data_IF_042839467672
#
_entry.id   IF_042839467672
#
_cell.length_a   1.000
_cell.length_b   1.000
_cell.length_c   1.000
_cell.angle_alpha   90.00
_cell.angle_beta   90.00
_cell.angle_gamma   90.00
#
_symmetry.space_group_name_H-M   'P 1'
#
loop_
_entity.id
_entity.type
_entity.pdbx_description
1 polymer ?
#
# COMPACT_ATOMS: atom_id res chain seq x y z
N UNK A 1 -16.10 -22.10 -16.83
CA UNK A 1 -16.32 -23.56 -17.44
C UNK A 1 -15.66 -24.69 -16.18
N UNK A 2 -16.63 -24.97 -15.15
CA UNK A 2 -16.51 -25.78 -14.46
C UNK A 2 -15.53 -25.37 -13.31
N UNK A 3 -15.82 -25.81 -11.76
CA UNK A 3 -16.93 -26.45 -10.48
C UNK A 3 -16.06 -26.02 -9.15
N UNK A 4 -18.00 -25.71 -8.53
CA UNK A 4 -18.84 -27.22 -8.48
C UNK A 4 -18.00 -27.70 -7.01
N UNK A 5 -18.09 -27.93 -5.56
CA UNK A 5 -18.57 -28.62 -4.92
C UNK A 5 -19.22 -28.16 -3.95
N UNK A 6 -20.47 -28.93 -3.83
CA UNK A 6 -22.03 -29.08 -2.73
C UNK A 6 -20.76 -30.16 -1.87
N UNK A 7 -21.39 -29.82 -0.62
CA UNK A 7 -21.50 -30.43 0.55
C UNK A 7 -22.63 -30.76 1.60
N UNK A 8 -23.67 -31.46 1.55
CA UNK A 8 -24.80 -31.06 2.49
C UNK A 8 -24.85 -32.07 3.37
N UNK A 9 -25.78 -32.10 4.47
CA UNK A 9 -26.33 -32.86 5.63
C UNK A 9 -25.54 -31.92 7.17
N UNK A 10 -26.66 -32.16 8.26
CA UNK A 10 -27.67 -32.27 8.19
C UNK A 10 -28.18 -32.68 9.50
N UNK A 11 -29.28 -32.18 10.61
CA UNK A 11 -29.50 -32.51 11.74
C UNK A 11 -30.24 -31.16 12.62
N UNK A 12 -31.40 -31.75 12.94
CA UNK A 12 -32.74 -30.65 13.46
C UNK A 12 -31.78 -31.06 14.82
N UNK A 13 -32.59 -29.89 16.03
CA UNK A 13 -33.61 -30.04 16.90
C UNK A 13 -33.94 -28.86 17.53
N UNK A 14 -34.93 -28.25 17.94
CA UNK A 14 -36.10 -27.32 18.48
C UNK A 14 -35.09 -26.86 20.00
N UNK A 15 -36.22 -25.44 19.94
CA UNK A 15 -35.66 -24.91 21.74
C UNK A 15 -35.99 -23.67 21.43
N UNK A 16 -37.55 -23.00 21.56
CA UNK A 16 -38.78 -21.83 21.78
C UNK A 16 -38.02 -21.35 22.77
N UNK A 17 -37.55 -20.08 23.36
CA UNK A 17 -38.04 -19.58 23.86
C UNK A 17 -38.27 -17.68 23.69
N UNK A 18 -39.39 -17.11 23.89
CA UNK A 18 -39.89 -15.89 23.82
C UNK A 18 -39.11 -15.13 24.70
N UNK A 19 -39.32 -13.53 23.93
CA UNK A 19 -39.77 -12.22 24.73
C UNK A 19 -39.87 -11.46 23.62
N UNK A 20 -40.49 -10.69 23.05
CA UNK A 20 -40.74 -9.25 22.62
C UNK A 20 -41.72 -8.69 24.16
N UNK A 21 -41.17 -7.52 24.32
CA UNK A 21 -41.51 -6.18 22.98
C UNK A 21 -41.32 -5.01 23.51
N UNK A 22 -41.51 -3.73 22.11
CA UNK A 22 -42.11 -2.69 22.01
C UNK A 22 -41.02 -1.42 22.41
N UNK A 23 -40.91 -0.41 21.56
CA UNK A 23 -41.53 -0.04 20.91
C UNK A 23 -40.97 1.38 20.42
N UNK A 24 -41.20 2.16 19.10
CA UNK A 24 -41.53 3.66 18.87
C UNK A 24 -39.98 4.85 18.93
N UNK A 25 -39.94 4.96 17.87
CA UNK A 25 -40.24 6.18 17.32
C UNK A 25 -40.63 7.43 17.97
N UNK A 26 -40.56 8.56 17.69
CA UNK A 26 -40.58 10.01 17.32
C UNK A 26 -39.69 11.22 16.78
N UNK A 27 -40.33 11.74 16.34
CA UNK A 27 -39.73 12.97 15.68
C UNK A 27 -39.88 14.34 15.90
N UNK A 28 -38.82 15.25 15.65
CA UNK A 28 -39.09 16.52 15.35
C UNK A 28 -39.61 17.65 16.62
N UNK A 29 -39.07 18.74 17.01
CA UNK A 29 -39.51 19.70 17.17
C UNK A 29 -38.23 20.91 17.11
N UNK A 30 -38.08 21.82 16.74
CA UNK A 30 -37.29 22.91 16.42
C UNK A 30 -38.47 24.51 17.08
N UNK A 31 -37.31 25.29 17.57
CA UNK A 31 -37.77 26.42 17.95
C UNK A 31 -36.64 27.20 19.10
N UNK A 32 -36.76 28.76 19.13
CA UNK A 32 -35.73 29.62 18.48
C UNK A 32 -34.67 30.30 19.21
N UNK A 33 -33.87 30.77 18.07
CA UNK A 33 -32.27 31.58 18.56
C UNK A 33 -32.91 32.77 19.04
N UNK A 34 -32.45 33.36 20.56
CA UNK A 34 -32.35 34.59 21.63
C UNK A 34 -31.41 35.09 20.96
N UNK A 35 -31.09 36.26 21.52
CA UNK A 35 -30.32 37.52 21.04
C UNK A 35 -28.42 37.26 21.39
N UNK A 36 -27.67 37.49 20.73
CA UNK A 36 -26.20 37.60 21.25
C UNK A 36 -25.66 37.84 22.46
N UNK A 37 -25.26 37.49 23.47
CA UNK A 37 -24.34 37.59 24.02
C UNK A 37 -22.70 37.43 23.88
N UNK A 38 -21.92 38.51 23.79
CA UNK A 38 -20.72 38.49 22.91
C UNK A 38 -19.60 38.33 23.79
N UNK A 39 -19.18 36.91 23.50
CA UNK A 39 -17.65 36.61 23.20
C UNK A 39 -16.61 37.20 24.26
N UNK A 40 -16.06 36.65 25.59
CA UNK A 40 -15.32 37.06 25.84
C UNK A 40 -13.91 36.85 25.12
N UNK A 41 -12.81 37.62 25.06
CA UNK A 41 -11.98 36.80 23.83
C UNK A 41 -10.98 36.07 24.25
N UNK A 42 -11.41 34.84 23.49
CA UNK A 42 -10.62 33.53 23.39
C UNK A 42 -9.29 33.30 23.66
N UNK A 43 -8.32 33.08 24.99
CA UNK A 43 -7.28 32.65 24.86
C UNK A 43 -6.56 32.30 23.44
N UNK A 44 -4.90 32.78 23.63
CA UNK A 44 -4.34 32.34 22.28
C UNK A 44 -3.66 31.52 22.56
N UNK A 45 -3.83 30.23 21.50
CA UNK A 45 -2.82 29.24 21.46
C UNK A 45 -1.25 29.17 22.79
N UNK A 46 -2.32 28.77 23.63
CA UNK A 46 -0.11 28.31 24.47
C UNK A 46 0.68 27.74 23.54
N UNK A 47 1.54 28.38 24.10
CA UNK A 47 2.61 28.33 23.30
C UNK A 47 3.38 26.88 23.96
N UNK A 48 3.56 25.77 22.86
CA UNK A 48 4.08 24.82 23.41
C UNK A 48 5.87 25.60 24.37
N UNK A 49 5.85 24.44 25.31
CA UNK A 49 6.63 24.91 26.37
C UNK A 49 8.31 24.35 26.06
N UNK A 50 9.02 24.73 26.18
CA UNK A 50 10.33 24.23 25.87
C UNK A 50 10.52 22.67 26.24
N UNK A 51 10.30 21.52 25.96
CA UNK A 51 10.64 20.49 26.32
C UNK A 51 11.92 20.08 27.57
N UNK A 52 12.65 20.30 28.43
CA UNK A 52 13.25 19.98 28.71
C UNK A 52 14.15 19.08 28.86
N UNK A 53 15.49 19.30 28.39
CA UNK A 53 16.58 18.49 28.02
C UNK A 53 16.63 17.47 28.85
N UNK A 54 16.92 16.02 28.08
CA UNK A 54 16.43 15.24 28.76
C UNK A 54 18.06 14.70 29.48
N UNK A 55 17.84 14.33 31.11
CA UNK A 55 19.15 14.09 31.81
C UNK A 55 20.31 13.55 30.88
N UNK A 56 21.25 14.09 32.18
CA UNK A 56 22.82 13.81 31.06
C UNK A 56 23.18 12.60 30.58
N UNK A 57 22.46 11.68 31.73
CA UNK A 57 22.23 10.39 31.74
C UNK A 57 22.02 9.53 30.31
N UNK A 58 20.70 10.12 30.06
CA UNK A 58 20.04 10.20 29.32
C UNK A 58 20.80 10.07 28.01
N UNK A 59 21.17 11.75 27.47
CA UNK A 59 22.21 11.92 26.45
C UNK A 59 23.52 11.02 26.35
N UNK A 60 23.91 10.39 26.97
CA UNK A 60 24.80 9.78 27.13
C UNK A 60 24.54 8.11 26.74
N UNK A 61 23.42 7.85 27.12
CA UNK A 61 23.24 6.36 26.35
C UNK A 61 22.58 6.59 24.96
N UNK A 62 21.91 7.80 24.91
CA UNK A 62 21.62 7.65 23.48
C UNK A 62 22.60 8.05 22.67
N UNK A 63 23.83 8.88 23.50
CA UNK A 63 24.83 8.76 22.11
C UNK A 63 25.71 7.52 21.86
N UNK A 64 25.54 6.48 23.19
CA UNK A 64 26.33 5.04 22.87
C UNK A 64 25.68 4.04 21.56
N UNK A 65 24.12 4.13 21.60
CA UNK A 65 23.43 3.95 21.02
C UNK A 65 23.63 4.12 19.63
N UNK A 66 23.39 5.57 19.61
CA UNK A 66 23.48 6.57 18.17
C UNK A 66 25.03 6.04 17.72
N UNK A 67 25.80 5.87 18.33
CA UNK A 67 27.25 5.94 18.10
C UNK A 67 27.37 3.98 17.27
N UNK A 68 27.00 3.17 18.02
CA UNK A 68 26.88 1.66 17.25
C UNK A 68 26.39 1.80 16.06
N UNK A 69 24.95 2.23 16.00
CA UNK A 69 24.34 2.43 14.62
C UNK A 69 25.08 3.17 14.06
N UNK A 70 25.71 3.97 13.91
CA UNK A 70 26.51 4.73 12.79
C UNK A 70 27.38 3.91 11.95
N UNK A 71 27.95 3.09 12.77
CA UNK A 71 29.17 1.78 12.49
C UNK A 71 28.23 1.29 11.09
N UNK A 72 26.99 0.53 11.33
CA UNK A 72 25.86 0.34 10.35
C UNK A 72 25.51 0.80 9.72
N UNK A 73 25.25 2.20 9.73
CA UNK A 73 24.95 3.27 8.74
C UNK A 73 25.96 3.52 7.72
N UNK A 74 27.48 3.46 8.32
CA UNK A 74 28.76 3.72 7.74
C UNK A 74 28.68 2.33 6.32
N UNK A 75 28.82 1.06 7.22
CA UNK A 75 28.63 -0.15 6.48
C UNK A 75 27.25 -0.10 5.41
N UNK A 76 26.67 0.06 5.56
CA UNK A 76 25.40 0.44 4.63
C UNK A 76 26.30 0.96 3.32
N UNK A 77 26.53 2.22 3.80
CA UNK A 77 26.82 3.42 2.66
C UNK A 77 28.32 2.99 2.19
N UNK A 78 29.27 2.28 2.87
CA UNK A 78 30.28 1.61 2.46
C UNK A 78 30.55 0.67 1.71
N UNK A 79 29.45 -0.37 1.72
CA UNK A 79 29.14 -1.65 1.04
C UNK A 79 30.33 -2.50 1.85
N UNK A 80 30.44 -2.28 3.20
CA UNK A 80 31.13 -3.02 4.46
C UNK A 80 30.17 -4.45 4.93
N UNK A 81 30.34 -5.29 4.62
CA UNK A 81 29.48 -6.26 4.98
C UNK A 81 30.42 -6.94 6.85
N UNK A 82 31.66 -6.69 6.67
CA UNK A 82 31.64 -6.77 8.37
C UNK A 82 31.83 -5.98 9.13
N UNK A 83 31.85 -4.45 8.88
CA UNK A 83 31.15 -3.12 9.62
C UNK A 83 29.56 -4.05 10.06
N UNK A 84 28.81 -4.32 9.11
CA UNK A 84 27.42 -4.27 9.51
C UNK A 84 27.41 -5.17 10.70
N UNK A 85 28.05 -6.49 10.65
CA UNK A 85 27.59 -7.68 11.72
C UNK A 85 28.24 -6.73 12.84
N UNK A 86 29.47 -6.13 13.02
CA UNK A 86 30.94 -5.93 13.69
C UNK A 86 30.02 -5.44 15.27
N UNK A 87 28.80 -5.09 15.25
CA UNK A 87 27.90 -4.35 16.41
C UNK A 87 26.89 -5.17 16.64
N UNK A 88 26.95 -6.29 16.43
CA UNK A 88 26.02 -7.61 17.02
C UNK A 88 26.38 -8.03 18.05
N UNK A 89 25.42 -8.69 18.93
CA UNK A 89 26.57 -9.82 19.92
C UNK A 89 26.86 -10.88 19.61
N UNK A 90 27.65 -11.31 19.64
CA UNK A 90 28.35 -12.62 19.00
C UNK A 90 27.67 -13.71 19.84
N UNK A 91 26.99 -13.46 20.91
CA UNK A 91 26.11 -14.56 21.78
C UNK A 91 24.67 -14.46 21.18
N UNK A 92 24.33 -13.53 20.50
CA UNK A 92 22.84 -13.77 19.77
C UNK A 92 23.02 -14.37 18.27
N UNK A 93 23.31 -16.02 18.11
CA UNK A 93 23.35 -16.46 17.05
C UNK A 93 22.32 -16.33 15.89
N UNK A 94 21.39 -16.20 16.26
CA UNK A 94 19.89 -15.91 15.49
C UNK A 94 19.58 -14.82 14.86
N UNK A 95 20.26 -13.94 15.52
CA UNK A 95 20.37 -12.25 14.97
C UNK A 95 21.61 -11.83 14.37
N UNK A 96 22.39 -12.75 14.13
CA UNK A 96 23.76 -13.02 13.60
C UNK A 96 23.08 -12.92 12.23
N UNK A 97 22.90 -14.13 12.33
CA UNK A 97 22.70 -15.13 10.87
C UNK A 97 21.36 -14.41 10.18
N UNK A 98 20.75 -14.22 10.69
CA UNK A 98 19.46 -13.16 10.21
C UNK A 98 19.44 -11.62 9.15
N UNK A 99 20.90 -11.42 10.02
CA UNK A 99 21.73 -9.96 9.55
C UNK A 99 22.64 -10.63 8.31
N UNK A 100 23.03 -11.37 8.54
CA UNK A 100 24.34 -11.53 7.28
C UNK A 100 23.40 -12.60 6.43
N UNK A 101 22.30 -13.32 6.26
CA UNK A 101 21.67 -13.57 5.11
C UNK A 101 20.67 -12.51 4.15
N UNK A 102 20.82 -10.88 5.35
CA UNK A 102 20.46 -10.08 4.76
C UNK A 102 20.99 -9.03 4.38
N UNK A 103 22.03 -8.81 4.22
CA UNK A 103 23.38 -8.23 4.57
C UNK A 103 23.15 -8.31 2.52
N UNK A 104 23.59 -9.56 1.65
CA UNK A 104 23.47 -9.37 0.10
C UNK A 104 22.19 -8.32 -0.42
N UNK A 105 21.01 -8.76 -0.06
CA UNK A 105 19.72 -7.59 -0.52
C UNK A 105 20.43 -6.27 0.12
N UNK A 106 21.20 -6.16 1.11
CA UNK A 106 21.52 -4.22 1.46
C UNK A 106 22.19 -4.34 0.45
N UNK A 107 23.22 -4.54 0.18
CA UNK A 107 24.15 -4.10 -0.96
C UNK A 107 23.97 -3.95 -2.06
N UNK A 108 23.14 -4.99 -2.36
CA UNK A 108 22.84 -5.29 -3.97
C UNK A 108 21.39 -3.89 -4.62
N UNK A 109 21.20 -3.30 -3.35
CA UNK A 109 19.82 -2.05 -3.32
C UNK A 109 20.52 -0.84 -3.68
N UNK A 110 20.48 0.22 -4.71
CA UNK A 110 21.12 1.10 -5.08
C UNK A 110 20.80 2.02 -3.86
N UNK A 111 21.14 2.19 -2.67
CA UNK A 111 20.86 2.59 -1.37
C UNK A 111 21.32 4.26 -1.54
N UNK A 112 20.63 5.17 -1.54
CA UNK A 112 21.13 6.48 -1.06
C UNK A 112 21.01 7.39 -0.19
N UNK A 113 20.57 7.08 0.59
CA UNK A 113 20.37 7.38 2.25
C UNK A 113 20.10 5.73 3.28
N UNK A 114 21.14 6.01 4.88
CA UNK A 114 20.89 5.22 5.45
C UNK A 114 21.09 5.99 6.74
N UNK A 115 20.34 5.76 7.58
CA UNK A 115 20.27 6.44 9.02
C UNK A 115 19.41 6.33 10.06
N UNK A 116 20.05 6.01 11.41
CA UNK A 116 19.38 5.90 12.11
C UNK A 116 19.17 6.89 13.45
N UNK A 117 18.25 7.36 13.82
CA UNK A 117 18.00 7.68 14.50
C UNK A 117 17.50 7.53 16.12
N UNK A 118 17.89 7.55 17.18
CA UNK A 118 17.72 7.12 18.71
C UNK A 118 16.56 8.20 19.32
N UNK A 119 15.27 7.59 19.47
CA UNK A 119 14.39 7.98 20.23
C UNK A 119 14.04 8.21 21.19
N UNK A 120 14.24 6.98 21.73
CA UNK A 120 14.61 6.71 23.40
C UNK A 120 15.50 6.09 23.73
N UNK A 121 16.19 5.80 24.99
CA UNK A 121 16.74 4.74 25.36
C UNK A 121 16.61 4.30 26.58
N UNK A 122 15.40 3.17 27.18
CA UNK A 122 15.14 2.49 28.44
C UNK A 122 16.06 1.48 29.12
N UNK A 123 16.41 1.57 30.32
CA UNK A 123 17.40 0.80 30.70
C UNK A 123 16.70 -0.24 31.74
N UNK A 124 16.86 -1.33 30.93
CA UNK A 124 16.47 -2.38 31.69
C UNK A 124 16.95 -3.04 32.71
N UNK A 125 18.17 -2.97 32.89
CA UNK A 125 18.36 -3.15 34.00
C UNK A 125 20.32 -2.97 33.65
N UNK A 126 21.31 -2.94 34.71
CA UNK A 126 22.43 -2.78 34.90
C UNK A 126 23.56 -3.20 33.89
N UNK A 127 23.31 -4.35 32.80
CA UNK A 127 23.43 -4.96 31.37
C UNK A 127 22.57 -4.74 30.30
N UNK A 128 21.44 -4.59 30.53
CA UNK A 128 20.38 -4.84 29.26
C UNK A 128 19.85 -2.79 28.98
N UNK A 129 19.67 -2.48 27.91
CA UNK A 129 19.22 -1.54 27.28
C UNK A 129 17.79 -1.81 26.54
N UNK A 130 17.06 -0.84 26.03
CA UNK A 130 16.05 -0.94 25.22
C UNK A 130 15.69 0.23 24.44
N UNK A 131 16.61 0.18 22.95
CA UNK A 131 15.94 1.69 22.70
C UNK A 131 14.97 1.61 21.00
N UNK A 132 14.66 2.72 21.18
CA UNK A 132 13.34 3.17 20.19
C UNK A 132 14.23 3.70 19.10
N UNK A 133 14.34 3.29 18.11
CA UNK A 133 15.08 3.79 16.96
C UNK A 133 14.38 3.89 15.51
N UNK A 134 14.51 4.83 15.39
CA UNK A 134 13.87 4.85 13.62
C UNK A 134 15.20 5.10 12.46
N UNK A 135 15.33 4.30 11.35
CA UNK A 135 15.95 4.11 10.71
C UNK A 135 15.09 4.74 8.95
N UNK A 136 15.45 5.53 8.91
CA UNK A 136 15.79 6.58 7.44
C UNK A 136 16.37 5.45 6.62
N UNK A 137 15.81 5.62 5.46
CA UNK A 137 16.79 4.80 4.17
C UNK A 137 15.76 5.44 2.85
N UNK A 138 16.83 5.19 1.86
CA UNK A 138 16.03 5.72 0.58
C UNK A 138 17.02 4.87 -0.47
N UNK A 139 15.66 4.37 -1.47
CA UNK A 139 16.45 3.89 -2.47
C UNK A 139 16.85 4.31 -3.56
N UNK A 140 17.59 4.99 -4.21
CA UNK A 140 17.98 5.68 -5.59
C UNK A 140 17.47 5.49 -6.26
N UNK A 141 16.83 6.37 -6.88
CA UNK A 141 15.51 6.39 -7.97
C UNK A 141 14.12 5.52 -7.80
N UNK A 142 13.80 5.03 -6.33
CA UNK A 142 12.68 4.30 -6.47
C UNK A 142 11.99 5.73 -5.00
N UNK A 143 12.49 6.18 -4.43
CA UNK A 143 12.37 6.85 -3.27
C UNK A 143 12.49 8.51 -3.73
N UNK A 144 11.51 8.98 -3.66
CA UNK A 144 11.39 10.61 -3.30
C UNK A 144 11.87 11.31 -2.25
N UNK A 145 12.49 10.72 -1.15
CA UNK A 145 13.30 10.94 -0.11
C UNK A 145 13.32 10.14 0.71
N UNK A 146 14.00 10.09 2.00
CA UNK A 146 14.48 8.68 3.28
C UNK A 146 13.14 8.45 3.63
N UNK A 147 12.68 6.83 3.88
CA UNK A 147 11.20 6.59 3.92
C UNK A 147 11.47 6.03 5.84
N UNK A 148 10.75 6.45 6.41
CA UNK A 148 11.05 6.03 7.95
C UNK A 148 10.49 4.57 8.99
N UNK A 149 11.46 4.02 9.51
CA UNK A 149 11.02 2.89 9.82
C UNK A 149 11.44 2.79 11.67
N UNK A 150 10.39 2.95 12.01
CA UNK A 150 10.20 2.55 14.01
C UNK A 150 10.83 1.13 14.07
N UNK A 151 11.96 0.57 14.61
CA UNK A 151 12.95 -0.42 15.17
C UNK A 151 12.90 -0.38 16.38
N UNK A 152 12.64 -1.34 17.49
CA UNK A 152 12.78 -2.03 18.80
C UNK A 152 14.47 -2.57 18.53
N UNK A 153 15.24 -1.50 19.43
CA UNK A 153 16.77 -2.20 19.63
C UNK A 153 17.01 -2.58 20.85
N UNK A 154 17.25 -4.41 21.07
CA UNK A 154 17.58 -4.67 22.92
C UNK A 154 19.25 -4.67 22.60
N UNK A 155 19.92 -3.94 23.49
CA UNK A 155 21.54 -3.64 23.31
C UNK A 155 21.63 -4.94 24.99
N UNK A 156 23.10 -5.17 25.21
CA UNK A 156 23.75 -6.10 26.04
C UNK A 156 25.01 -5.58 26.36
N UNK A 157 25.09 -5.37 27.44
CA UNK A 157 26.95 -5.04 28.03
C UNK A 157 28.23 -6.24 27.56
N UNK A 158 28.97 -6.18 26.87
CA UNK A 158 29.98 -7.12 26.62
C UNK A 158 31.11 -6.86 27.35
N UNK A 159 32.02 -7.45 27.08
CA UNK A 159 33.53 -7.05 28.24
C UNK A 159 34.33 -6.03 26.97
N UNK A 160 33.63 -5.55 25.73
CA UNK A 160 34.48 -4.81 24.39
C UNK A 160 33.22 -3.54 24.52
N UNK A 161 32.07 -3.21 25.29
CA UNK A 161 31.19 -2.85 25.51
C UNK A 161 29.82 -3.22 24.39
N UNK A 162 28.91 -2.21 24.64
CA UNK A 162 27.49 -2.51 24.13
C UNK A 162 27.33 -3.32 22.98
N UNK A 163 26.49 -3.91 22.96
CA UNK A 163 26.24 -4.71 21.32
C UNK A 163 24.98 -4.99 21.13
N UNK A 164 24.33 -5.16 19.87
CA UNK A 164 22.97 -5.06 20.05
C UNK A 164 22.40 -6.68 19.80
N UNK A 165 21.69 -7.27 20.50
CA UNK A 165 21.03 -8.09 20.93
C UNK A 165 19.66 -8.73 20.15
N UNK A 166 19.28 -8.15 19.79
CA UNK A 166 17.97 -7.96 19.01
C UNK A 166 17.52 -6.67 18.78
N UNK A 167 17.01 -6.55 17.21
CA UNK A 167 16.25 -5.66 16.27
C UNK A 167 14.99 -6.34 15.54
N UNK A 168 14.25 -5.63 15.98
CA UNK A 168 12.87 -5.84 15.74
C UNK A 168 12.11 -4.47 15.05
N UNK A 169 11.80 -4.50 13.37
CA UNK A 169 10.30 -3.46 13.34
C UNK A 169 8.97 -3.66 13.99
N UNK A 170 8.90 -1.87 14.91
CA UNK A 170 7.40 -1.87 15.49
C UNK A 170 5.82 -2.03 14.95
N UNK A 171 6.19 -1.84 13.14
CA UNK A 171 5.04 -1.96 12.23
C UNK A 171 5.26 -3.36 11.53
N UNK A 172 5.08 -4.30 11.59
CA UNK A 172 5.01 -5.71 10.50
C UNK A 172 3.65 -5.39 9.67
N UNK A 173 3.06 -4.26 9.21
CA UNK A 173 2.08 -4.32 8.16
C UNK A 173 2.89 -3.80 6.90
N UNK A 174 3.80 -3.05 7.00
CA UNK A 174 5.05 -3.11 5.93
C UNK A 174 5.95 -3.77 5.89
N UNK A 175 6.30 -4.51 4.87
CA UNK A 175 7.56 -5.11 4.51
C UNK A 175 8.86 -4.51 3.78
N UNK A 176 9.74 -4.20 4.32
CA UNK A 176 11.19 -4.09 3.74
C UNK A 176 12.10 -4.84 3.04
N UNK A 177 12.70 -4.22 1.78
CA UNK A 177 13.05 -5.17 0.99
C UNK A 177 14.08 -6.15 1.35
N UNK A 178 15.21 -6.02 2.61
CA UNK A 178 15.86 -6.85 3.19
C UNK A 178 15.22 -7.76 4.03
N UNK A 179 14.24 -7.86 4.49
CA UNK A 179 13.26 -8.49 5.20
C UNK A 179 12.63 -9.92 4.54
N UNK A 180 12.63 -9.87 3.39
CA UNK A 180 12.78 -11.04 2.45
C UNK A 180 14.21 -11.98 2.03
N UNK A 181 14.73 -11.71 2.79
CA UNK A 181 16.14 -12.08 3.00
C UNK A 181 15.63 -14.24 3.33
N UNK A 182 16.29 -15.07 2.67
CA UNK A 182 16.77 -14.82 1.74
C UNK A 182 16.35 -14.16 0.15
N UNK A 183 17.09 -13.72 -0.63
CA UNK A 183 16.37 -12.92 -1.53
C UNK A 183 17.48 -12.13 -2.54
N UNK A 184 17.15 -12.13 -3.66
CA UNK A 184 17.62 -11.90 -5.22
C UNK A 184 17.07 -10.39 -5.02
N UNK A 185 17.70 -9.24 -5.67
CA UNK A 185 17.52 -8.07 -6.45
C UNK A 185 17.99 -8.30 -7.47
N UNK A 186 16.99 -7.41 -8.66
CA UNK A 186 16.65 -7.72 -10.22
C UNK A 186 16.33 -6.37 -10.67
N UNK A 187 17.06 -5.46 -12.00
CA UNK A 187 16.47 -4.64 -12.48
C UNK A 187 17.63 -3.53 -12.06
N UNK A 188 17.14 -2.24 -13.02
CA UNK A 188 18.22 -1.38 -12.59
C UNK A 188 17.56 0.20 -12.75
N UNK A 189 17.16 0.19 -14.66
CA UNK A 189 16.28 1.88 -15.01
C UNK A 189 14.97 0.92 -14.70
N UNK A 190 13.77 0.72 -15.41
CA UNK A 190 12.82 0.41 -15.50
C UNK A 190 11.69 0.03 -14.20
N UNK A 191 12.42 -0.90 -13.81
CA UNK A 191 11.38 -1.60 -12.47
C UNK A 191 12.61 -1.78 -11.36
N UNK A 192 12.79 -2.24 -10.11
CA UNK A 192 13.45 -2.98 -9.01
C UNK A 192 12.64 -4.15 -8.63
N UNK A 193 13.21 -5.44 -8.67
CA UNK A 193 12.43 -6.18 -7.69
C UNK A 193 13.12 -7.21 -6.78
N UNK A 194 12.78 -7.39 -5.62
CA UNK A 194 13.25 -8.21 -4.98
C UNK A 194 12.94 -9.50 -4.78
N UNK A 195 13.08 -10.94 -4.99
CA UNK A 195 12.50 -12.17 -4.85
C UNK A 195 12.55 -12.81 -4.31
N UNK A 196 11.91 -13.49 -3.27
CA UNK A 196 12.61 -13.95 -2.27
C UNK A 196 13.18 -15.33 -2.38
N UNK A 197 13.89 -16.06 -2.40
CA UNK A 197 14.41 -17.40 -2.59
C UNK A 197 13.96 -18.08 -2.27
N UNK A 198 12.44 -18.85 -2.76
CA UNK A 198 12.40 -20.06 -2.71
C UNK A 198 12.08 -20.54 -4.51
N UNK A 199 13.86 -21.87 -4.46
CA UNK A 199 14.18 -22.14 -6.35
C UNK A 199 13.25 -21.73 -7.13
N UNK A 200 14.34 -20.96 -8.01
CA UNK A 200 13.47 -20.81 -9.63
C UNK A 200 14.11 -19.56 -10.37
N UNK A 201 14.05 -19.37 -11.60
CA UNK A 201 14.75 -18.21 -12.23
C UNK A 201 13.58 -17.09 -12.27
N UNK A 202 14.15 -15.92 -11.53
CA UNK A 202 13.49 -14.79 -11.37
C UNK A 202 13.63 -13.51 -12.20
N UNK A 203 13.79 -14.43 -13.51
CA UNK A 203 14.24 -12.95 -14.52
C UNK A 203 12.62 -12.67 -15.47
N UNK A 204 11.97 -13.67 -15.19
CA UNK A 204 10.05 -13.80 -15.37
C UNK A 204 9.80 -12.21 -14.59
N UNK A 205 9.88 -12.02 -13.38
CA UNK A 205 8.99 -11.52 -12.55
C UNK A 205 9.74 -9.92 -13.13
N UNK A 206 11.14 -9.77 -13.13
CA UNK A 206 11.85 -8.38 -13.64
C UNK A 206 10.79 -8.65 -15.16
N UNK A 207 10.98 -9.19 -15.89
CA UNK A 207 10.13 -9.48 -17.28
C UNK A 207 8.80 -8.55 -17.32
N UNK A 208 8.16 -9.10 -16.49
CA UNK A 208 6.60 -8.87 -16.16
C UNK A 208 6.42 -7.36 -15.52
N UNK A 209 7.65 -7.17 -14.65
CA UNK A 209 7.66 -5.55 -14.12
C UNK A 209 7.71 -4.15 -14.82
N UNK A 210 8.86 -4.83 -16.07
CA UNK A 210 9.09 -4.19 -17.08
C UNK A 210 8.22 -3.51 -17.73
N UNK A 211 7.46 -4.89 -18.55
CA UNK A 211 6.65 -4.86 -19.24
C UNK A 211 5.28 -3.66 -18.54
N UNK A 212 4.82 -4.16 -17.39
CA UNK A 212 3.92 -3.63 -16.12
C UNK A 212 4.44 -1.70 -16.75
N UNK A 213 5.63 -1.25 -16.25
CA UNK A 213 6.18 -0.23 -15.85
C UNK A 213 5.88 0.49 -17.08
N UNK A 214 6.07 -0.37 -18.87
CA UNK A 214 6.00 0.61 -19.87
C UNK A 214 4.63 0.53 -20.12
N UNK A 215 3.74 -0.22 -19.61
CA UNK A 215 2.44 0.10 -20.00
C UNK A 215 1.92 1.11 -19.44
N UNK A 216 2.10 1.38 -18.10
CA UNK A 216 1.96 2.70 -17.22
C UNK A 216 2.30 3.90 -17.83
N UNK A 217 3.60 3.71 -18.35
CA UNK A 217 4.35 4.85 -18.88
C UNK A 217 3.87 5.44 -20.63
N UNK A 218 3.38 4.30 -20.91
CA UNK A 218 2.40 4.65 -22.31
C UNK A 218 0.63 4.93 -21.88
N UNK A 219 0.81 5.68 -20.87
CA UNK A 219 -0.34 6.07 -20.40
C UNK A 219 -0.53 7.43 -19.65
N UNK A 220 0.26 7.30 -18.49
CA UNK A 220 0.61 8.42 -17.78
C UNK A 220 2.09 9.37 -17.87
N UNK A 221 2.40 8.97 -19.03
CA UNK A 221 3.65 9.43 -19.51
C UNK A 221 5.19 8.50 -18.60
N UNK A 222 6.36 8.72 -18.78
CA UNK A 222 7.79 8.09 -18.62
C UNK A 222 7.31 8.66 -16.61
N UNK A 223 7.54 7.37 -16.09
CA UNK A 223 7.78 8.03 -14.46
C UNK A 223 9.23 8.13 -14.37
N UNK A 224 9.09 9.72 -13.39
CA UNK A 224 10.29 9.96 -12.76
C UNK A 224 11.02 8.69 -11.20
N UNK A 225 10.37 8.10 -11.25
CA UNK A 225 10.72 6.88 -10.41
C UNK A 225 10.71 5.40 -10.75
N UNK A 226 11.18 4.75 -10.77
CA UNK A 226 11.62 3.09 -11.18
C UNK A 226 10.96 2.55 -10.20
N UNK A 227 9.47 1.78 -9.99
CA UNK A 227 8.79 0.85 -9.14
C UNK A 227 9.35 0.13 -8.33
N UNK A 228 9.40 -0.06 -6.89
CA UNK A 228 10.05 -1.43 -6.46
C UNK A 228 8.88 -2.36 -5.84
N UNK A 229 9.14 -3.59 -6.64
CA UNK A 229 8.28 -5.05 -6.78
C UNK A 229 9.36 -6.06 -5.47
N UNK A 230 8.44 -6.33 -4.68
CA UNK A 230 8.88 -7.23 -3.71
C UNK A 230 7.65 -7.96 -3.69
N UNK A 231 8.65 -9.57 -4.18
CA UNK A 231 7.93 -10.84 -3.97
C UNK A 231 8.33 -11.63 -3.02
N UNK A 232 7.52 -11.64 -1.59
CA UNK A 232 8.19 -12.58 -0.85
C UNK A 232 7.65 -14.24 -0.70
N UNK A 233 8.09 -15.08 -0.19
CA UNK A 233 7.45 -16.66 -0.53
C UNK A 233 6.19 -16.36 0.02
N UNK A 234 5.73 -15.98 1.15
CA UNK A 234 4.80 -15.93 1.89
C UNK A 234 3.57 -14.71 1.89
N UNK A 235 2.63 -14.35 1.69
CA UNK A 235 2.06 -13.08 1.97
C UNK A 235 2.40 -12.43 3.31
N UNK A 236 2.20 -11.33 3.72
CA UNK A 236 2.35 -10.98 4.80
C UNK A 236 1.16 -10.57 4.62
N UNK A 237 -0.04 -10.17 4.31
CA UNK A 237 -1.18 -9.52 4.66
C UNK A 237 -2.60 -10.58 4.20
N UNK A 238 -3.16 -11.17 5.40
CA UNK A 238 -4.09 -12.09 5.04
C UNK A 238 -5.11 -11.72 4.68
N UNK A 239 -5.11 -10.90 3.57
CA UNK A 239 -6.13 -10.65 2.53
C UNK A 239 -5.54 -11.38 1.26
N UNK A 240 -6.22 -12.37 0.67
CA UNK A 240 -5.75 -13.12 -0.33
C UNK A 240 -5.66 -12.35 -2.10
N UNK A 241 -4.88 -11.25 -2.08
CA UNK A 241 -4.34 -10.14 -2.66
C UNK A 241 -3.41 -10.53 -3.63
N UNK A 242 -3.32 -10.52 -4.84
CA UNK A 242 -2.80 -11.47 -5.48
C UNK A 242 -1.19 -10.22 -5.31
N UNK A 243 -1.64 -8.45 -5.61
CA UNK A 243 -0.51 -7.77 -5.63
C UNK A 243 -1.40 -6.68 -4.60
N UNK A 244 -0.26 -5.70 -4.23
CA UNK A 244 -0.89 -4.55 -3.62
C UNK A 244 0.32 -3.48 -3.66
N UNK A 245 -0.41 -2.38 -3.30
CA UNK A 245 0.62 -1.52 -3.84
C UNK A 245 0.76 -0.25 -2.10
N UNK A 246 1.97 -0.50 -1.62
CA UNK A 246 2.18 -0.05 -0.24
C UNK A 246 3.17 1.34 -0.49
N UNK A 247 2.15 2.53 -0.90
CA UNK A 247 3.81 3.58 -0.43
C UNK A 247 4.30 3.36 -2.44
N UNK A 248 5.56 3.32 -2.69
CA UNK A 248 5.87 3.68 -3.63
C UNK A 248 6.46 2.01 -3.89
N UNK A 249 6.18 1.01 -3.51
CA UNK A 249 6.47 -0.43 -3.64
C UNK A 249 4.95 -1.12 -3.85
N UNK A 250 5.15 -2.45 -4.84
CA UNK A 250 3.89 -3.42 -4.71
C UNK A 250 5.05 -4.39 -4.15
N UNK A 251 3.64 -4.79 -3.14
CA UNK A 251 4.17 -6.27 -2.61
C UNK A 251 3.23 -7.28 -3.75
N UNK A 252 3.85 -8.56 -3.72
CA UNK A 252 2.82 -9.85 -4.67
C UNK A 252 3.19 -10.88 -4.02
N UNK A 253 1.53 -11.29 -3.61
CA UNK A 253 2.05 -13.06 -3.73
C UNK A 253 2.00 -13.75 -4.59
N UNK A 254 3.13 -14.28 -4.40
CA UNK A 254 4.31 -15.70 -5.34
C UNK A 254 3.01 -16.54 -5.96
N UNK A 255 2.30 -17.34 -4.66
CA UNK A 255 1.60 -18.76 -5.04
C UNK A 255 0.80 -18.09 -6.51
N UNK A 256 -0.29 -16.94 -5.43
CA UNK A 256 -1.78 -16.54 -6.48
C UNK A 256 -1.18 -15.73 -7.57
N UNK A 257 0.27 -14.90 -7.42
CA UNK A 257 0.43 -14.33 -9.20
C UNK A 257 0.78 -15.73 -9.98
N UNK A 258 1.38 -16.62 -9.81
CA UNK A 258 1.83 -17.91 -10.41
C UNK A 258 0.76 -18.54 -10.91
N UNK A 259 -0.63 -18.40 -10.37
CA UNK A 259 -1.79 -19.16 -10.97
C UNK A 259 -2.28 -18.01 -11.54
N UNK A 260 -1.81 -16.75 -12.11
CA UNK A 260 -2.28 -16.17 -12.85
C UNK A 260 -1.88 -16.38 -14.29
N UNK A 261 -2.27 -16.48 -15.38
CA UNK A 261 -2.35 -16.31 -17.16
C UNK A 261 -0.84 -15.16 -17.14
N UNK A 262 -0.14 -14.87 -18.22
CA UNK A 262 0.95 -14.42 -18.37
C UNK A 262 0.39 -12.83 -18.48
N UNK A 263 -1.07 -12.68 -19.16
CA UNK A 263 -1.93 -11.23 -19.44
C UNK A 263 -2.25 -10.82 -18.32
N UNK A 264 -2.79 -11.65 -17.33
CA UNK A 264 -3.24 -11.74 -15.79
C UNK A 264 -1.90 -11.24 -14.84
N UNK A 265 -0.93 -11.60 -15.00
CA UNK A 265 0.14 -11.32 -14.70
C UNK A 265 0.04 -9.62 -14.98
N UNK A 266 0.46 -9.31 -15.92
CA UNK A 266 0.85 -8.11 -16.59
C UNK A 266 -0.60 -7.10 -16.14
N UNK A 267 -1.85 -7.42 -16.16
CA UNK A 267 -2.66 -6.61 -15.93
C UNK A 267 -2.69 -6.34 -14.59
N UNK A 268 -2.52 -7.42 -13.81
CA UNK A 268 -2.52 -7.02 -12.05
C UNK A 268 -1.34 -5.99 -11.68
N UNK A 269 0.03 -6.40 -12.40
CA UNK A 269 1.23 -5.66 -11.75
C UNK A 269 1.16 -3.93 -12.87
N UNK A 270 0.54 -4.24 -13.95
CA UNK A 270 0.12 -2.50 -14.18
C UNK A 270 -0.62 -1.67 -13.60
N UNK A 271 -1.99 -2.61 -12.67
CA UNK A 271 -2.95 -1.92 -12.00
C UNK A 271 -2.11 -1.20 -10.44
N UNK A 272 -1.56 -2.17 -10.24
CA UNK A 272 -0.73 -1.84 -9.00
C UNK A 272 0.63 -0.31 -9.20
N UNK A 273 0.65 -0.74 -10.26
CA UNK A 273 1.99 0.30 -10.50
C UNK A 273 1.64 1.53 -10.96
N UNK A 274 0.20 1.48 -11.06
CA UNK A 274 -0.89 3.05 -11.13
C UNK A 274 -0.33 3.55 -10.43
N UNK A 275 -0.74 2.95 -9.24
CA UNK A 275 -1.30 3.38 -7.69
C UNK A 275 0.37 4.01 -7.11
N UNK A 276 1.45 3.03 -7.23
CA UNK A 276 2.45 3.52 -7.06
C UNK A 276 2.72 4.65 -7.89
N UNK A 277 2.84 5.26 -9.29
CA UNK A 277 2.95 6.23 -10.24
C UNK A 277 1.96 7.21 -9.81
N UNK A 278 0.77 7.09 -8.99
CA UNK A 278 0.17 8.24 -8.47
C UNK A 278 0.10 8.19 -7.07
N UNK A 279 1.07 8.04 -6.37
CA UNK A 279 0.91 7.64 -5.10
C UNK A 279 1.06 9.42 -4.56
N UNK A 280 0.71 9.31 -3.52
CA UNK A 280 0.50 10.92 -2.97
C UNK A 280 -0.86 11.40 -2.19
N UNK A 281 -1.27 11.96 -1.30
CA UNK A 281 -2.55 12.38 -0.87
C UNK A 281 -3.82 12.50 -2.35
N UNK A 282 -4.65 12.48 -1.97
CA UNK A 282 -5.85 12.40 -3.12
C UNK A 282 -6.99 12.18 -2.02
N UNK A 283 -7.71 13.45 -3.04
CA UNK A 283 -9.36 13.95 -2.79
C UNK A 283 -10.19 13.26 -3.80
N UNK A 284 -9.80 12.09 -4.66
CA UNK A 284 -10.25 11.25 -5.36
C UNK A 284 -10.94 10.03 -5.12
N UNK A 285 -12.71 9.71 -5.21
CA UNK A 285 -12.79 8.84 -4.63
C UNK A 285 -12.42 7.33 -5.46
N UNK A 286 -13.06 6.24 -4.56
CA UNK A 286 -11.95 4.94 -4.70
C UNK A 286 -12.71 4.64 -5.96
N UNK A 287 -13.63 4.96 -6.34
CA UNK A 287 -13.96 4.55 -8.16
C UNK A 287 -13.21 4.84 -9.19
N UNK A 288 -12.53 6.03 -9.12
CA UNK A 288 -11.74 6.77 -9.88
C UNK A 288 -10.49 5.93 -10.00
N UNK A 289 -9.75 5.93 -8.33
CA UNK A 289 -8.24 5.53 -8.39
C UNK A 289 -8.75 4.02 -9.30
N UNK A 290 -9.30 2.72 -8.61
CA UNK A 290 -9.26 1.57 -8.56
C UNK A 290 -9.65 1.69 -10.42
N UNK A 291 -10.87 2.48 -10.50
CA UNK A 291 -11.10 2.13 -12.57
C UNK A 291 -10.25 2.63 -13.28
N UNK A 292 -9.23 3.79 -12.92
CA UNK A 292 -8.32 4.15 -13.30
C UNK A 292 -7.17 2.83 -13.71
N UNK A 293 -6.44 2.82 -12.77
CA UNK A 293 -5.78 1.20 -12.26
C UNK A 293 -6.27 0.62 -13.12
N UNK A 294 -7.27 0.21 -13.30
CA UNK A 294 -7.76 -1.44 -14.21
C UNK A 294 -8.02 -0.58 -15.55
N UNK A 295 -8.23 0.69 -15.85
CA UNK A 295 -8.49 1.19 -17.41
C UNK A 295 -6.41 0.93 -18.00
N UNK A 296 -5.92 1.24 -17.21
CA UNK A 296 -4.17 0.94 -17.27
C UNK A 296 -3.86 -0.31 -17.45
N UNK A 297 -3.91 -0.93 -16.35
CA UNK A 297 -3.88 -2.73 -16.51
C UNK A 297 -4.18 -3.23 -17.94
N UNK A 298 -6.17 -2.96 -18.20
CA UNK A 298 -6.07 -3.25 -19.62
C UNK A 298 -5.59 -2.87 -20.78
N UNK A 299 -5.32 -1.78 -20.90
CA UNK A 299 -4.95 -1.49 -22.11
C UNK A 299 -3.39 -1.78 -22.82
N UNK A 300 -3.88 -2.98 -23.88
CA UNK A 300 -3.16 -3.18 -25.32
C UNK A 300 -3.34 -4.71 -24.77
N UNK A 301 -4.01 -4.98 -23.46
CA UNK A 301 -3.79 -6.18 -22.86
C UNK A 301 -4.28 -7.45 -24.07
N UNK A 302 -5.56 -7.05 -25.11
CA UNK A 302 -6.21 -7.86 -25.61
C UNK A 302 -7.60 -8.36 -25.52
N UNK A 303 -7.54 -8.14 -23.65
CA UNK A 303 -8.97 -8.67 -22.92
C UNK A 303 -10.17 -7.69 -23.36
N UNK A 304 -11.18 -8.03 -23.97
CA UNK A 304 -12.16 -7.80 -24.95
C UNK A 304 -13.33 -7.21 -23.50
N UNK A 305 -13.85 -5.99 -23.99
CA UNK A 305 -14.54 -6.09 -23.15
C UNK A 305 -15.82 -6.18 -22.30
N UNK A 306 -16.56 -7.47 -22.84
CA UNK A 306 -17.14 -8.46 -22.32
C UNK A 306 -16.99 -9.39 -21.36
N UNK A 307 -15.63 -9.80 -21.55
CA UNK A 307 -14.22 -10.37 -20.59
C UNK A 307 -14.30 -9.59 -19.26
N UNK A 308 -13.91 -8.83 -19.68
CA UNK A 308 -13.41 -7.24 -18.50
C UNK A 308 -14.61 -7.01 -17.67
N UNK A 309 -15.69 -6.95 -17.86
CA UNK A 309 -17.05 -6.59 -17.26
C UNK A 309 -17.41 -7.96 -16.97
N UNK A 310 -17.37 -9.19 -17.00
CA UNK A 310 -18.69 -9.92 -17.25
C UNK A 310 -19.22 -10.23 -15.89
N UNK A 311 -18.85 -10.55 -14.90
CA UNK A 311 -19.61 -10.30 -13.78
C UNK A 311 -20.66 -9.02 -13.79
N UNK A 312 -20.64 -8.15 -13.80
CA UNK A 312 -21.57 -7.12 -13.64
C UNK A 312 -22.30 -7.14 -15.14
N UNK A 313 -21.79 -7.34 -16.34
CA UNK A 313 -22.68 -7.39 -17.51
C UNK A 313 -23.84 -8.59 -16.97
N UNK A 314 -23.59 -9.56 -16.30
CA UNK A 314 -24.63 -10.50 -15.85
C UNK A 314 -25.60 -10.21 -14.82
N UNK A 315 -25.19 -8.64 -13.79
CA UNK A 315 -25.79 -8.16 -12.80
C UNK A 315 -26.84 -7.42 -13.91
N UNK A 316 -25.86 -6.99 -14.54
CA UNK A 316 -26.74 -5.71 -15.26
C UNK A 316 -28.45 -6.22 -16.33
N UNK A 317 -28.02 -7.80 -16.82
CA UNK A 317 -29.09 -8.52 -17.50
C UNK A 317 -30.02 -9.43 -16.18
N UNK A 318 -29.91 -9.47 -15.25
CA UNK A 318 -30.09 -9.91 -14.18
C UNK A 318 -31.78 -8.68 -13.58
N UNK A 319 -30.60 -7.55 -13.29
CA UNK A 319 -31.35 -6.59 -12.20
C UNK A 319 -31.51 -5.25 -12.77
N UNK A 320 -30.73 -5.08 -13.71
CA UNK A 320 -30.76 -3.62 -14.63
C UNK A 320 -29.25 -3.29 -14.37
N UNK A 321 -29.50 -1.81 -14.84
CA UNK A 321 -27.96 -1.15 -14.57
C UNK A 321 -28.18 -0.49 -13.32
N UNK A 322 -26.80 -0.34 -11.92
CA UNK A 322 -26.78 0.22 -11.08
C UNK A 322 -27.39 1.79 -11.13
N UNK A 323 -27.99 2.00 -9.68
CA UNK A 323 -28.34 3.58 -9.97
C UNK A 323 -27.01 4.49 -9.92
N UNK A 324 -26.05 4.55 -9.53
CA UNK A 324 -24.92 5.10 -8.73
C UNK A 324 -23.52 4.15 -9.31
N UNK A 325 -22.79 5.23 -9.51
CA UNK A 325 -21.06 4.41 -9.10
C UNK A 325 -21.07 4.14 -7.62
N UNK A 326 -20.26 3.26 -7.67
CA UNK A 326 -19.81 2.52 -6.39
C UNK A 326 -19.08 3.55 -5.49
N UNK A 327 -19.80 3.10 -4.38
CA UNK A 327 -19.40 4.02 -3.06
C UNK A 327 -17.82 3.84 -2.85
N UNK A 328 -17.03 4.00 -1.66
CA UNK A 328 -15.63 3.88 -1.52
C UNK A 328 -16.14 2.42 -0.36
N UNK A 329 -16.90 2.30 0.42
CA UNK A 329 -16.97 0.72 1.20
C UNK A 329 -17.02 -0.52 0.01
N UNK A 330 -17.30 -0.47 -1.01
CA UNK A 330 -17.48 -1.25 -2.13
C UNK A 330 -15.76 -2.14 -2.89
N UNK A 331 -14.83 -1.41 -1.94
CA UNK A 331 -13.18 -1.71 -2.80
C UNK A 331 -12.81 -1.96 -1.09
N UNK A 332 -13.55 -1.90 -0.35
CA UNK A 332 -12.82 -2.50 1.25
C UNK A 332 -12.32 -4.17 0.61
N UNK A 333 -11.07 -4.18 0.66
CA UNK A 333 -10.45 -5.66 0.53
C UNK A 333 -10.61 -6.46 1.14
N UNK A 334 -10.70 -5.90 2.85
CA UNK A 334 -11.12 -6.85 4.05
C UNK A 334 -12.35 -7.20 4.16
N UNK A 335 -13.30 -6.42 3.57
CA UNK A 335 -14.84 -6.90 3.12
C UNK A 335 -15.20 -7.90 1.81
N UNK A 336 -14.32 -8.11 1.40
CA UNK A 336 -14.42 -9.22 0.39
C UNK A 336 -14.83 -8.66 -0.71
N UNK A 337 -14.21 -7.23 -1.45
CA UNK A 337 -14.64 -5.69 -2.04
C UNK A 337 -15.28 -6.52 -3.86
N UNK A 338 -16.10 -6.10 -3.99
CA UNK A 338 -16.77 -7.02 -4.71
C UNK A 338 -16.57 -6.78 -6.32
N UNK A 339 -16.10 -7.95 -7.32
CA UNK A 339 -15.65 -7.57 -8.30
C UNK A 339 -16.59 -6.72 -9.53
N UNK A 340 -17.76 -6.69 -9.18
CA UNK A 340 -18.46 -5.94 -9.74
C UNK A 340 -18.21 -4.61 -9.66
N UNK A 341 -18.09 -4.19 -8.91
CA UNK A 341 -17.75 -2.87 -8.41
C UNK A 341 -16.66 -2.08 -8.66
N UNK A 342 -14.92 -3.15 -9.22
CA UNK A 342 -14.15 -2.86 -9.99
C UNK A 342 -14.29 -3.01 -11.31
N UNK A 343 -15.19 -3.53 -11.95
CA UNK A 343 -15.57 -3.57 -13.26
C UNK A 343 -16.92 -2.71 -13.67
N UNK A 344 -17.31 -1.70 -12.61
CA UNK A 344 -18.23 -0.97 -12.91
C UNK A 344 -17.45 0.52 -12.65
N UNK A 345 -16.03 0.80 -12.27
CA UNK A 345 -15.31 1.53 -12.20
C UNK A 345 -14.73 1.82 -13.00
N UNK A 346 -14.37 0.53 -13.56
CA UNK A 346 -13.51 0.22 -15.07
C UNK A 346 -14.39 1.00 -16.08
N UNK A 347 -15.81 0.20 -16.43
CA UNK A 347 -16.28 1.07 -17.36
C UNK A 347 -16.80 2.46 -17.52
N UNK A 348 -16.87 3.52 -16.29
CA UNK A 348 -17.18 4.83 -15.96
C UNK A 348 -15.92 5.13 -16.51
N UNK A 349 -14.44 4.71 -16.24
CA UNK A 349 -13.31 5.42 -17.15
C UNK A 349 -13.07 5.13 -18.67
N UNK A 350 -14.35 3.38 -18.66
CA UNK A 350 -13.75 3.42 -20.27
C UNK A 350 -14.94 4.62 -21.65
N UNK A 351 -15.53 5.06 -20.81
CA UNK A 351 -17.08 5.81 -20.66
C UNK A 351 -16.00 7.49 -21.14
N UNK A 352 -15.70 8.20 -19.84
CA UNK A 352 -14.42 8.83 -19.87
C UNK A 352 -13.57 9.41 -20.99
N UNK A 353 -13.12 8.12 -21.02
CA UNK A 353 -12.03 7.82 -22.40
C UNK A 353 -12.58 7.89 -23.61
N UNK A 354 -13.33 7.20 -24.06
CA UNK A 354 -14.47 7.67 -25.49
C UNK A 354 -15.13 8.58 -25.50
N UNK A 355 -14.73 9.56 -24.53
CA UNK A 355 -15.45 11.07 -25.00
C UNK A 355 -14.05 12.06 -25.04
N UNK A 356 -12.78 11.82 -24.66
CA UNK A 356 -11.53 12.41 -24.44
C UNK A 356 -10.63 12.21 -24.86
N UNK A 357 -10.17 10.55 -25.30
CA UNK A 357 -9.08 10.37 -25.43
C UNK A 357 -8.26 10.28 -23.82
N UNK A 358 -7.43 8.95 -24.06
CA UNK A 358 -6.55 8.72 -22.59
C UNK A 358 -5.96 10.04 -22.00
N UNK A 359 -5.69 11.17 -22.67
CA UNK A 359 -4.67 12.40 -21.93
C UNK A 359 -6.07 12.77 -21.54
N UNK A 360 -7.28 12.97 -21.39
CA UNK A 360 -7.72 13.45 -20.79
C UNK A 360 -8.65 13.13 -19.60
N UNK A 361 -8.92 11.85 -19.88
CA UNK A 361 -8.99 10.57 -18.59
C UNK A 361 -7.79 11.40 -17.30
N UNK A 362 -6.52 10.87 -18.19
CA UNK A 362 -5.17 11.15 -17.30
C UNK A 362 -5.32 12.65 -16.82
N UNK A 363 -5.96 13.71 -17.23
CA UNK A 363 -6.11 15.30 -16.49
C UNK A 363 -6.90 15.22 -15.82
N UNK A 364 -7.91 14.31 -15.88
CA UNK A 364 -9.23 14.36 -14.90
C UNK A 364 -8.77 13.63 -13.56
N UNK A 365 -8.23 12.01 -13.93
CA UNK A 365 -7.63 12.15 -12.46
C UNK A 365 -7.16 12.89 -11.76
N UNK A 366 -5.78 13.15 -12.21
CA UNK A 366 -4.93 13.92 -11.52
C UNK A 366 -5.73 15.63 -11.06
N UNK A 367 -6.63 15.96 -11.91
CA UNK A 367 -7.21 16.92 -10.81
C UNK A 367 -8.49 16.28 -9.94
N UNK A 368 -8.73 15.59 -9.86
CA UNK A 368 -9.51 14.66 -8.96
C UNK A 368 -8.58 14.65 -7.96
N UNK A 369 -7.36 14.20 -7.89
CA UNK A 369 -6.45 13.69 -6.50
C UNK A 369 -6.30 15.00 -5.59
N UNK A 370 -6.30 15.95 -6.42
CA UNK A 370 -5.45 17.47 -6.42
C UNK A 370 -7.29 17.93 -5.69
N UNK A 371 -8.03 18.62 -6.42
CA UNK A 371 -9.62 18.79 -6.52
C UNK A 371 -10.78 18.50 -5.82
N UNK A 372 -10.61 17.18 -5.88
CA UNK A 372 -12.15 16.33 -5.89
C UNK A 372 -12.56 16.09 -6.94
N UNK A 373 -13.35 14.85 -7.14
CA UNK A 373 -14.50 14.46 -8.26
C UNK A 373 -15.30 15.46 -8.99
N UNK A 374 -16.12 15.79 -8.37
CA UNK A 374 -17.01 16.80 -8.68
C UNK A 374 -16.44 17.95 -9.94
N UNK A 375 -15.69 18.81 -8.92
CA UNK A 375 -14.74 20.18 -9.38
C UNK A 375 -14.34 19.72 -10.72
N UNK A 376 -13.29 18.23 -10.70
CA UNK A 376 -12.45 18.11 -11.84
C UNK A 376 -13.36 17.87 -12.78
N UNK A 377 -14.15 16.61 -12.81
CA UNK A 377 -15.31 16.55 -13.45
C UNK A 377 -16.11 17.73 -14.30
N UNK A 378 -16.08 18.43 -14.04
CA UNK A 378 -16.88 19.42 -14.56
C UNK A 378 -15.67 20.24 -15.17
N UNK A 379 -14.49 20.63 -14.45
CA UNK A 379 -13.33 21.28 -15.23
C UNK A 379 -13.07 20.66 -16.68
N UNK A 380 -13.09 19.03 -16.69
CA UNK A 380 -12.53 18.55 -17.52
C UNK A 380 -13.53 18.46 -18.54
N UNK A 381 -14.41 17.63 -18.50
CA UNK A 381 -15.37 16.85 -19.22
C UNK A 381 -16.70 17.84 -19.39
N UNK A 382 -16.59 19.23 -18.75
CA UNK A 382 -18.10 19.71 -18.55
C UNK A 382 -19.94 19.30 -18.33
N UNK A 383 -19.44 17.98 -17.36
CA UNK A 383 -20.25 17.10 -17.04
C UNK A 383 -20.26 17.42 -15.32
N UNK A 384 -22.21 17.08 -15.16
CA UNK A 384 -22.22 16.67 -13.39
C UNK A 384 -21.97 15.09 -13.39
N UNK A 385 -22.09 14.73 -12.01
CA UNK A 385 -21.97 13.34 -11.16
C UNK A 385 -23.52 12.79 -11.99
N UNK A 386 -24.06 13.64 -12.12
CA UNK A 386 -25.63 12.87 -12.85
C UNK A 386 -25.61 13.01 -13.86
N UNK A 387 -24.49 13.42 -14.99
CA UNK A 387 -24.81 13.10 -16.04
C UNK A 387 -23.60 12.08 -16.65
N UNK A 388 -23.01 11.91 -16.07
CA UNK A 388 -22.15 10.63 -16.13
C UNK A 388 -22.71 9.68 -15.64
N UNK A 389 -23.21 9.49 -14.36
CA UNK A 389 -23.83 8.59 -14.08
C UNK A 389 -25.34 7.84 -14.97
N UNK A 390 -25.74 8.88 -15.58
CA UNK A 390 -26.58 8.70 -16.81
C UNK A 390 -25.93 7.36 -18.13
N UNK A 391 -25.04 8.28 -18.25
CA UNK A 391 -24.12 7.88 -19.78
C UNK A 391 -23.29 6.56 -19.34
N UNK A 392 -23.09 6.50 -18.16
CA UNK A 392 -22.41 4.73 -17.61
C UNK A 392 -23.73 3.95 -17.72
N UNK A 393 -24.74 4.36 -16.90
CA UNK A 393 -25.66 3.08 -16.97
C UNK A 393 -26.22 3.00 -18.51
N UNK A 394 -26.10 4.08 -19.51
CA UNK A 394 -26.56 3.76 -20.98
C UNK A 394 -25.44 3.21 -21.51
N UNK A 395 -24.35 3.06 -21.23
CA UNK A 395 -23.37 2.30 -21.70
C UNK A 395 -22.98 0.84 -21.29
N UNK A 396 -23.45 0.27 -19.79
CA UNK A 396 -23.60 -0.67 -19.60
C UNK A 396 -25.36 -1.48 -20.08
N UNK A 397 -26.42 -0.59 -19.89
CA UNK A 397 -27.34 -1.44 -21.02
C UNK A 397 -27.09 -1.68 -22.26
N UNK A 398 -25.90 -1.03 -22.85
CA UNK A 398 -25.68 -1.18 -24.62
C UNK A 398 -24.67 -2.68 -24.19
N UNK A 399 -23.90 -2.30 -23.29
CA UNK A 399 -23.44 -3.97 -23.52
C UNK A 399 -23.71 -5.47 -22.55
N UNK A 400 -24.75 -4.91 -22.07
CA UNK A 400 -25.78 -6.21 -22.02
C UNK A 400 -26.26 -6.93 -22.72
N UNK A 401 -26.77 -5.89 -24.03
CA UNK A 401 -27.63 -6.69 -25.15
C UNK A 401 -26.51 -7.11 -26.41
N UNK A 402 -25.09 -6.56 -26.17
CA UNK A 402 -24.09 -7.45 -27.04
C UNK A 402 -23.64 -6.35 -27.86
#
# INVERSE_FOLDING_TARGET
MLAGCDGGGGGRTEGRSTAQPTSRTTAAGTAPAGPRGRPAPADAPGAAGPTDPAPAADQQRAAVVAALLAVRSAAVLHHDAAGWLSVLDPAADGLVEAERAQWPVVAALPVSHWAYVVESVDVVDASTWRARVRLDYAVRGTDDGPVGRELDVSLVERALGWRVSAERPTDTSTLDPWQLAPARVLGDRTALVVVSTAEGDPAPWLAVADRAAARVASVLGPAHRRPLVLVPERSPTTASLVAVAQGRRVLVSAPEFDGLSPVGRLVVLAHELTHVALAGPSEAPAWLEEGFADWVGYTGSGIGVQAAAAELLAEVQRSGAPRALPADPAFDVSRGGSPEAYESAWTACRVLASRGGTARLVRFVRLAQADGYPAALARVYALRPAQLTALWRAELARLAEG
#
